data_IF_039292496830
#
_entry.id   IF_039292496830
#
_cell.length_a   1.000
_cell.length_b   1.000
_cell.length_c   1.000
_cell.angle_alpha   90.00
_cell.angle_beta   90.00
_cell.angle_gamma   90.00
#
_symmetry.space_group_name_H-M   'P 1'
#
loop_
_entity.id
_entity.type
_entity.pdbx_description
1 polymer ?
#
# COMPACT_ATOMS: atom_id res chain seq x y z
N UNK A 1 5.62 -0.52 -24.79
CA UNK A 1 4.73 0.55 -24.98
C UNK A 1 4.44 0.87 -23.40
N UNK A 2 5.03 1.53 -23.65
CA UNK A 2 5.31 2.35 -22.30
C UNK A 2 4.17 2.39 -21.05
N UNK A 3 4.10 1.99 -20.43
CA UNK A 3 2.81 1.63 -19.23
C UNK A 3 3.20 3.31 -18.31
N UNK A 4 1.94 4.67 -19.02
CA UNK A 4 2.08 5.04 -17.97
C UNK A 4 1.24 5.42 -17.05
N UNK A 5 1.33 4.63 -16.08
CA UNK A 5 0.94 4.30 -15.07
C UNK A 5 0.45 5.62 -14.57
N UNK A 6 -1.07 6.03 -13.99
CA UNK A 6 -2.08 6.48 -13.17
C UNK A 6 -2.00 6.41 -11.85
N UNK A 7 -1.84 4.91 -11.39
CA UNK A 7 -1.97 3.95 -10.09
C UNK A 7 -2.05 5.09 -9.11
N UNK A 8 -0.97 5.83 -8.50
CA UNK A 8 -0.87 6.67 -7.44
C UNK A 8 -1.45 7.55 -8.13
N UNK A 9 -2.76 8.09 -8.42
CA UNK A 9 -3.52 9.27 -8.14
C UNK A 9 -4.22 9.16 -6.73
N UNK A 10 -2.72 9.68 -5.86
CA UNK A 10 -3.47 10.66 -4.12
C UNK A 10 -4.01 9.54 -3.68
N UNK A 11 -3.71 8.56 -2.79
CA UNK A 11 -4.50 8.40 -2.05
C UNK A 11 -4.65 9.17 -0.77
N UNK A 12 -5.32 10.12 -0.72
CA UNK A 12 -5.30 10.98 0.23
C UNK A 12 -6.43 10.09 1.01
N UNK A 13 -7.41 9.32 0.82
CA UNK A 13 -8.21 8.02 1.28
C UNK A 13 -7.75 7.04 2.71
N UNK A 14 -6.43 6.42 2.42
CA UNK A 14 -5.77 6.03 3.12
C UNK A 14 -5.13 6.39 4.22
N UNK A 15 -4.15 7.56 3.66
CA UNK A 15 -3.87 8.62 4.82
C UNK A 15 -4.96 9.51 5.58
N UNK A 16 -6.10 9.73 5.07
CA UNK A 16 -7.10 10.29 5.99
C UNK A 16 -7.93 9.14 6.98
N UNK A 17 -8.00 8.04 6.42
CA UNK A 17 -8.75 6.94 7.17
C UNK A 17 -7.49 6.53 8.63
N UNK A 18 -5.87 6.89 8.28
CA UNK A 18 -5.12 6.38 9.34
C UNK A 18 -5.19 7.85 10.30
N UNK A 19 -5.00 8.96 9.34
CA UNK A 19 -5.76 10.00 10.46
C UNK A 19 -6.97 10.11 11.48
N UNK A 20 -7.77 9.37 10.95
CA UNK A 20 -8.70 9.23 12.18
C UNK A 20 -8.19 8.54 13.60
N UNK A 21 -6.95 7.92 13.66
CA UNK A 21 -6.49 7.41 14.36
C UNK A 21 -5.09 7.58 15.05
N UNK A 22 -4.41 8.34 14.32
CA UNK A 22 -3.16 8.96 14.87
C UNK A 22 -2.96 10.09 14.01
N UNK A 23 -2.14 10.96 14.85
CA UNK A 23 -1.53 12.49 14.47
C UNK A 23 -0.41 12.42 14.02
N UNK A 24 0.66 11.13 14.54
CA UNK A 24 1.51 10.99 14.31
C UNK A 24 2.08 10.09 12.83
N UNK A 25 1.40 11.14 11.75
CA UNK A 25 1.39 10.31 10.44
C UNK A 25 2.66 11.11 10.03
N UNK A 26 3.56 10.58 8.92
CA UNK A 26 3.96 11.60 7.85
C UNK A 26 3.92 10.35 6.62
N UNK A 27 3.70 11.16 5.52
CA UNK A 27 3.64 10.61 4.16
C UNK A 27 4.98 10.98 3.26
N UNK A 28 4.85 10.06 2.02
CA UNK A 28 5.68 9.68 1.49
C UNK A 28 5.48 9.82 0.11
N UNK A 29 5.69 10.35 -0.95
CA UNK A 29 5.40 10.39 -2.30
C UNK A 29 6.72 10.12 -2.85
N UNK A 30 7.54 9.17 -3.31
CA UNK A 30 8.67 9.06 -4.55
C UNK A 30 8.61 9.68 -5.60
N UNK A 31 9.55 10.65 -6.16
CA UNK A 31 10.15 10.81 -7.10
C UNK A 31 9.95 10.13 -8.87
N UNK A 32 9.22 9.95 -9.10
CA UNK A 32 9.65 8.48 -10.11
C UNK A 32 10.44 9.12 -11.32
N UNK A 33 10.89 10.05 -11.58
CA UNK A 33 11.98 10.82 -12.55
C UNK A 33 13.07 10.87 -11.89
N UNK A 34 13.45 10.90 -10.39
CA UNK A 34 14.74 11.09 -10.10
C UNK A 34 15.21 9.52 -8.86
N UNK A 35 13.65 9.09 -8.47
CA UNK A 35 14.01 8.53 -7.56
C UNK A 35 13.58 6.84 -7.99
N UNK A 36 12.78 6.90 -9.23
CA UNK A 36 12.25 5.30 -10.14
C UNK A 36 11.11 5.12 -9.26
N UNK A 37 10.79 3.84 -9.32
CA UNK A 37 9.43 3.26 -8.71
C UNK A 37 9.46 2.81 -7.36
N UNK A 38 8.75 2.68 -6.35
CA UNK A 38 8.36 1.69 -5.29
C UNK A 38 9.03 2.30 -4.46
N UNK A 39 9.15 1.39 -3.10
CA UNK A 39 10.35 1.99 -1.98
C UNK A 39 11.35 2.18 -2.12
N UNK A 40 12.40 2.83 -2.13
CA UNK A 40 13.56 3.66 -2.21
C UNK A 40 14.63 3.40 -1.15
N UNK A 41 15.80 3.10 -1.10
CA UNK A 41 16.63 3.64 0.17
C UNK A 41 16.63 5.23 0.57
N UNK A 42 16.64 6.12 -0.33
CA UNK A 42 17.00 7.36 -0.02
C UNK A 42 15.57 7.44 1.06
N UNK A 43 14.05 7.27 1.21
CA UNK A 43 12.79 7.10 1.71
C UNK A 43 13.49 6.58 3.13
N UNK A 44 14.24 5.24 2.99
CA UNK A 44 14.12 4.50 4.57
C UNK A 44 15.37 5.53 5.17
N UNK A 45 16.29 6.42 4.59
CA UNK A 45 17.08 7.25 5.23
C UNK A 45 16.65 7.98 6.01
N UNK A 46 15.76 9.00 4.92
CA UNK A 46 14.42 9.93 5.95
C UNK A 46 13.86 9.53 6.85
N UNK A 47 12.59 8.10 6.42
CA UNK A 47 12.85 7.53 7.93
C UNK A 47 13.22 7.68 9.25
N UNK A 48 14.43 6.49 9.32
CA UNK A 48 15.61 6.58 9.87
C UNK A 48 15.56 8.31 10.44
N UNK A 49 16.25 8.88 10.07
CA UNK A 49 16.60 10.61 10.03
C UNK A 49 15.50 11.13 10.96
N UNK A 50 13.73 10.88 10.69
CA UNK A 50 12.64 11.48 11.01
C UNK A 50 12.58 10.69 12.77
N UNK A 51 13.26 9.53 13.13
CA UNK A 51 12.78 8.50 14.03
C UNK A 51 11.54 7.98 13.59
N UNK A 52 11.18 7.77 12.50
CA UNK A 52 9.83 6.73 12.06
C UNK A 52 10.12 5.78 12.40
N UNK A 53 9.62 4.98 13.07
CA UNK A 53 9.61 3.46 13.65
C UNK A 53 8.88 2.37 12.95
N UNK A 54 7.75 2.76 12.18
CA UNK A 54 6.57 2.36 11.05
C UNK A 54 6.53 2.36 9.64
N UNK A 55 7.25 2.17 8.70
CA UNK A 55 6.45 2.30 6.68
C UNK A 55 5.76 1.55 6.70
N UNK A 56 4.60 1.69 5.95
CA UNK A 56 3.66 1.32 5.63
C UNK A 56 3.47 1.37 3.85
N UNK A 57 3.86 0.96 2.97
CA UNK A 57 3.79 0.95 1.85
C UNK A 57 2.32 0.95 1.17
N UNK A 58 2.17 1.47 0.14
CA UNK A 58 1.18 1.14 -0.57
C UNK A 58 1.51 1.23 -2.13
N UNK A 59 0.45 0.48 -2.92
CA UNK A 59 0.55 0.19 -4.22
C UNK A 59 2.16 -0.13 -4.43
N UNK A 60 2.99 -0.83 -3.86
CA UNK A 60 4.31 -0.79 -4.13
C UNK A 60 5.42 -2.18 -2.73
N UNK A 61 6.05 -2.50 -2.88
CA UNK A 61 7.04 -2.64 -2.10
C UNK A 61 7.03 -4.82 -2.20
N UNK A 62 6.34 -5.05 -2.71
CA UNK A 62 6.40 -6.75 -2.99
C UNK A 62 7.14 -7.31 -3.40
N UNK A 63 8.24 -6.54 -4.18
CA UNK A 63 9.64 -6.41 -5.03
C UNK A 63 10.71 -6.08 -3.79
N UNK A 64 10.64 -5.52 -2.88
CA UNK A 64 11.85 -4.24 -2.46
C UNK A 64 12.17 -5.10 -1.42
N UNK A 65 13.23 -6.18 -1.30
CA UNK A 65 14.10 -6.74 -0.74
C UNK A 65 15.12 -6.11 -0.26
N UNK A 66 15.99 -5.24 -0.77
CA UNK A 66 17.21 -4.26 -0.28
C UNK A 66 16.38 -3.52 0.89
N UNK A 67 15.35 -2.76 0.39
CA UNK A 67 14.90 -1.33 0.75
C UNK A 67 14.26 -1.84 2.17
N UNK A 68 13.71 -2.71 2.48
CA UNK A 68 13.21 -3.60 3.44
C UNK A 68 14.13 -4.19 4.40
N UNK A 69 15.15 -4.67 4.16
CA UNK A 69 16.46 -5.44 4.32
C UNK A 69 17.02 -3.80 4.98
N UNK A 70 17.33 -3.21 4.81
CA UNK A 70 17.45 -1.46 5.06
C UNK A 70 16.88 -1.21 6.45
N UNK A 71 15.27 -1.05 6.41
CA UNK A 71 14.86 -0.63 7.36
C UNK A 71 14.62 -1.42 8.40
N UNK A 72 14.87 -2.85 8.18
CA UNK A 72 15.30 -3.80 9.61
C UNK A 72 16.67 -3.30 10.24
N UNK A 73 17.48 -3.58 9.17
CA UNK A 73 19.05 -3.01 9.94
C UNK A 73 18.65 -1.38 10.95
N UNK A 74 17.51 -0.71 9.89
CA UNK A 74 17.68 0.64 10.97
C UNK A 74 16.33 0.48 12.43
N UNK A 75 15.73 -0.76 12.40
CA UNK A 75 14.92 -0.93 13.71
C UNK A 75 13.47 -0.46 13.11
N UNK A 76 13.53 -0.38 11.54
CA UNK A 76 11.84 0.12 11.64
C UNK A 76 11.02 -1.01 11.06
N UNK A 77 9.92 -1.01 11.54
CA UNK A 77 8.93 -2.04 11.02
C UNK A 77 8.58 -1.35 9.33
N UNK A 78 8.29 -2.72 8.84
CA UNK A 78 7.61 -2.21 7.39
C UNK A 78 7.04 -3.33 7.41
N UNK A 79 5.11 -2.73 6.76
CA UNK A 79 4.34 -3.21 6.13
C UNK A 79 4.34 -3.23 5.02
N UNK A 80 3.91 -3.97 4.14
CA UNK A 80 3.75 -4.18 2.52
C UNK A 80 2.24 -4.25 2.22
N UNK A 81 1.89 -3.07 1.67
CA UNK A 81 0.65 -3.41 0.96
C UNK A 81 0.90 -3.32 -0.75
N UNK A 82 0.34 -4.15 -1.44
CA UNK A 82 0.43 -4.29 -2.50
C UNK A 82 -0.29 -5.27 -3.42
N UNK A 83 -0.31 -5.38 -4.92
CA UNK A 83 -0.99 -6.19 -5.62
C UNK A 83 -0.17 -6.76 -6.98
N UNK A 84 0.65 -6.18 -6.98
CA UNK A 84 1.86 -6.65 -7.96
C UNK A 84 2.09 -8.31 -8.17
N UNK A 85 2.58 -8.86 -9.36
CA UNK A 85 3.26 -10.21 -8.76
C UNK A 85 4.49 -10.30 -7.74
N UNK A 86 4.24 -11.30 -6.88
CA UNK A 86 5.11 -11.57 -6.03
C UNK A 86 6.41 -12.38 -6.94
N UNK A 87 7.66 -11.83 -6.64
CA UNK A 87 8.94 -13.16 -7.33
C UNK A 87 8.74 -14.06 -6.06
N UNK A 88 10.06 -14.94 -6.66
CA UNK A 88 10.08 -16.39 -6.04
C UNK A 88 10.90 -15.92 -4.46
N UNK A 89 11.64 -14.83 -4.49
CA UNK A 89 12.01 -14.04 -2.94
C UNK A 89 11.00 -12.91 -2.86
N UNK A 90 10.41 -12.58 -1.54
CA UNK A 90 9.54 -11.38 -1.08
C UNK A 90 10.62 -10.71 0.06
N UNK A 91 10.47 -9.52 0.39
CA UNK A 91 10.44 -8.89 1.76
C UNK A 91 10.94 -9.24 3.02
N UNK A 92 11.71 -9.14 3.68
CA UNK A 92 11.18 -9.41 5.15
C UNK A 92 10.25 -8.54 6.07
N UNK A 93 9.64 -8.44 5.72
CA UNK A 93 8.42 -7.24 5.77
C UNK A 93 7.47 -7.68 7.13
N UNK A 94 7.67 -7.38 8.47
CA UNK A 94 6.57 -7.83 9.57
C UNK A 94 5.12 -8.31 8.83
N UNK A 95 4.45 -7.26 7.75
CA UNK A 95 3.54 -8.15 7.11
C UNK A 95 3.93 -7.95 5.99
N UNK A 96 2.78 -8.66 4.89
CA UNK A 96 2.64 -8.55 3.56
C UNK A 96 0.94 -8.51 3.23
N UNK A 97 0.35 -7.63 2.70
CA UNK A 97 -0.96 -7.84 2.12
C UNK A 97 -0.88 -7.85 1.10
N UNK A 98 -1.00 -8.60 0.16
CA UNK A 98 -1.33 -8.74 -1.40
C UNK A 98 -1.75 -10.16 -1.46
N UNK A 99 -3.06 -9.55 -2.41
CA UNK A 99 -3.90 -10.59 -2.61
C UNK A 99 -2.99 -12.21 -3.44
N UNK A 100 -2.11 -12.04 -4.04
CA UNK A 100 -1.42 -13.24 -4.59
C UNK A 100 -0.48 -13.66 -3.77
N UNK A 101 0.07 -13.08 -2.70
CA UNK A 101 0.55 -13.84 -1.71
C UNK A 101 -0.30 -14.86 -1.21
N UNK A 102 -1.44 -14.70 -0.62
CA UNK A 102 -2.21 -15.41 0.34
C UNK A 102 -2.83 -16.18 -0.97
N UNK A 103 -2.85 -17.70 -0.27
CA UNK A 103 -3.60 -19.27 -0.84
C UNK A 103 -5.11 -18.98 -0.68
N UNK A 104 -5.01 -18.59 0.49
CA UNK A 104 -6.90 -18.63 0.19
C UNK A 104 -7.94 -17.51 0.09
N UNK A 105 -7.08 -16.39 0.30
CA UNK A 105 -7.94 -15.25 -0.63
C UNK A 105 -8.76 -15.48 -1.93
N UNK A 106 -10.02 -15.58 -1.88
CA UNK A 106 -10.95 -15.87 -3.34
C UNK A 106 -10.38 -14.91 -4.31
N UNK A 107 -10.02 -13.97 -4.57
CA UNK A 107 -9.70 -12.44 -5.45
C UNK A 107 -8.24 -12.51 -5.69
N UNK A 108 -7.58 -12.39 -6.77
CA UNK A 108 -6.32 -12.26 -7.08
C UNK A 108 -6.32 -10.86 -7.62
N UNK A 109 -7.02 -10.08 -8.38
CA UNK A 109 -7.03 -8.98 -9.11
C UNK A 109 -7.08 -7.46 -8.65
N UNK A 110 -7.09 -7.64 -7.47
CA UNK A 110 -7.37 -6.02 -6.61
C UNK A 110 -6.26 -4.95 -7.53
N UNK A 111 -6.54 -3.93 -7.46
CA UNK A 111 -5.81 -2.63 -7.32
C UNK A 111 -4.80 -2.43 -6.15
N UNK A 112 -3.62 -1.82 -6.14
CA UNK A 112 -3.33 -1.47 -4.33
C UNK A 112 -4.34 -0.92 -4.17
N UNK A 113 -5.47 0.55 -4.51
CA UNK A 113 -6.43 0.88 -3.77
C UNK A 113 -7.36 0.01 -3.41
N UNK A 114 -7.63 -0.97 -4.00
CA UNK A 114 -8.68 -1.86 -3.71
C UNK A 114 -7.40 -2.66 -2.26
N UNK A 115 -6.67 -2.91 -2.45
CA UNK A 115 -6.03 -3.82 -1.27
C UNK A 115 -6.04 -2.70 -0.02
N UNK A 116 -5.89 -1.24 0.11
CA UNK A 116 -6.07 -0.22 0.70
C UNK A 116 -7.32 -0.40 1.15
N UNK A 117 -8.31 -0.14 0.69
CA UNK A 117 -9.43 -0.01 1.03
C UNK A 117 -9.72 -1.74 2.07
N UNK A 118 -9.46 -2.43 1.48
CA UNK A 118 -9.60 -3.96 2.51
C UNK A 118 -8.56 -3.78 3.97
N UNK A 119 -7.49 -2.94 3.63
CA UNK A 119 -7.02 -2.77 5.27
C UNK A 119 -7.83 -1.98 5.87
N UNK A 120 -8.34 -0.89 5.48
CA UNK A 120 -8.93 0.43 6.18
C UNK A 120 -10.26 -0.40 6.44
N UNK A 121 -11.10 -1.55 6.02
CA UNK A 121 -12.33 -2.16 6.52
C UNK A 121 -11.68 -3.14 7.85
N UNK A 122 -11.15 -3.99 7.51
CA UNK A 122 -10.34 -4.57 8.69
C UNK A 122 -10.02 -3.51 10.02
N UNK A 123 -9.07 -2.50 9.53
CA UNK A 123 -9.10 -1.58 10.34
C UNK A 123 -10.44 -1.09 11.43
N UNK A 124 -11.68 -0.82 10.76
CA UNK A 124 -12.53 -0.48 11.06
C UNK A 124 -13.56 -1.57 12.05
N UNK A 125 -12.98 -2.77 11.12
CA UNK A 125 -13.82 -3.89 11.78
C UNK A 125 -13.53 -3.88 13.06
N UNK A 126 -11.74 -3.93 13.33
CA UNK A 126 -11.10 -4.14 14.37
C UNK A 126 -11.02 -3.22 15.41
N UNK A 127 -11.44 -2.21 15.05
CA UNK A 127 -11.77 -0.81 16.25
C UNK A 127 -13.40 -0.97 16.49
N UNK A 128 -14.35 -1.57 15.77
CA UNK A 128 -15.74 -1.56 16.13
C UNK A 128 -16.34 -0.29 15.51
N UNK A 129 -15.60 0.81 14.23
CA UNK A 129 -16.52 1.51 13.87
C UNK A 129 -17.02 1.08 12.82
N UNK A 130 -18.03 1.97 12.25
CA UNK A 130 -19.35 1.99 11.33
C UNK A 130 -18.58 1.76 9.94
N UNK A 131 -18.58 0.46 9.20
CA UNK A 131 -18.56 0.13 7.94
C UNK A 131 -18.52 1.39 6.66
N UNK A 132 -19.98 1.65 6.93
CA UNK A 132 -20.32 2.86 6.03
C UNK A 132 -19.76 4.01 6.24
N UNK A 133 -19.20 4.51 6.83
CA UNK A 133 -17.95 5.68 6.77
C UNK A 133 -16.90 5.47 5.74
N UNK A 134 -16.96 4.63 5.50
CA UNK A 134 -15.65 3.68 3.82
C UNK A 134 -16.55 4.06 3.01
N UNK A 135 -17.80 4.25 2.94
CA UNK A 135 -18.20 4.48 1.40
C UNK A 135 -17.88 5.56 0.53
N UNK A 136 -17.92 6.90 1.47
CA UNK A 136 -17.29 7.81 0.90
C UNK A 136 -16.07 7.85 0.08
N UNK A 137 -15.49 6.89 0.18
CA UNK A 137 -13.73 6.31 -0.31
C UNK A 137 -13.92 5.61 -1.50
N UNK A 138 -15.44 5.15 -1.98
CA UNK A 138 -15.80 3.91 -3.02
C UNK A 138 -14.92 4.70 -4.65
N UNK A 139 -15.33 6.00 -4.60
CA UNK A 139 -15.09 7.06 -5.87
C UNK A 139 -13.66 6.87 -6.27
N UNK A 140 -12.64 6.96 -4.90
CA UNK A 140 -11.58 6.72 -5.20
C UNK A 140 -11.18 5.38 -5.19
N UNK A 141 -11.53 4.08 -4.67
CA UNK A 141 -11.76 2.58 -5.23
C UNK A 141 -11.62 2.30 -6.59
N UNK A 142 -12.97 3.18 -6.68
CA UNK A 142 -13.57 3.05 -8.48
C UNK A 142 -12.22 3.78 -9.45
N UNK A 143 -12.38 4.74 -9.37
CA UNK A 143 -11.04 5.28 -9.55
C UNK A 143 -9.72 4.59 -10.09
N UNK A 144 -9.05 4.48 -8.79
CA UNK A 144 -7.96 4.16 -8.86
C UNK A 144 -7.95 2.48 -9.72
N UNK A 145 -8.67 1.82 -9.66
CA UNK A 145 -9.22 0.46 -9.92
C UNK A 145 -9.29 0.54 -11.98
N UNK A 146 -10.41 1.34 -12.39
CA UNK A 146 -10.06 1.65 -13.43
C UNK A 146 -8.71 1.97 -13.95
N UNK A 147 -8.01 3.13 -13.14
CA UNK A 147 -6.50 3.40 -13.93
C UNK A 147 -5.46 2.54 -13.72
N UNK A 148 -5.64 1.79 -12.57
CA UNK A 148 -4.67 0.15 -12.55
C UNK A 148 -5.37 -0.56 -13.63
N UNK A 149 -6.32 -0.11 -14.38
CA UNK A 149 -6.97 -1.14 -15.50
C UNK A 149 -6.82 -2.75 -15.52
N UNK A 150 -7.25 -2.89 -14.27
CA UNK A 150 -7.23 -4.52 -13.49
C UNK A 150 -8.71 -4.55 -13.81
N UNK A 151 -9.52 -5.88 -14.04
CA UNK A 151 -10.15 -6.81 -14.75
C UNK A 151 -11.53 -5.83 -13.67
N UNK A 152 -12.86 -6.09 -14.02
CA UNK A 152 -14.27 -5.52 -13.42
C UNK A 152 -14.95 -6.58 -12.86
N UNK A 153 -14.35 -7.65 -12.49
CA UNK A 153 -15.09 -8.96 -11.84
C UNK A 153 -15.26 -9.04 -10.65
N UNK A 154 -16.10 -9.92 -10.11
CA UNK A 154 -15.72 -9.31 -8.45
C UNK A 154 -15.90 -8.49 -8.02
N UNK A 155 -14.90 -8.73 -6.95
CA UNK A 155 -14.88 -7.42 -5.68
C UNK A 155 -14.61 -6.10 -6.52
N UNK A 156 -14.27 -5.89 -7.70
CA UNK A 156 -14.04 -4.88 -8.43
C UNK A 156 -15.01 -4.38 -9.15
N UNK A 157 -16.55 -4.63 -9.00
CA UNK A 157 -17.19 -4.57 -9.93
C UNK A 157 -18.48 -4.10 -8.58
#
# INVERSE_FOLDING_TARGET
MQHNQVDSINHPGFFSILREFTTNLYYYIPNRFQEGYGLNEEAIDIAFKNNIKLIITVDCGISSISEVGKANNYGIDVIVTDHHQPQKDIPSAIAIINPKCDTNYPFKELAGVGVSFKVAQALYSKLKKNQDDLWSLLDYVALGSIADSIPFIDENR
#
